data_IF_660761326475
#
_entry.id   IF_660761326475
#
_cell.length_a   1.000
_cell.length_b   1.000
_cell.length_c   1.000
_cell.angle_alpha   90.00
_cell.angle_beta   90.00
_cell.angle_gamma   90.00
#
_symmetry.space_group_name_H-M   'P 1'
#
loop_
_entity.id
_entity.type
_entity.pdbx_description
1 polymer ?
#
# COMPACT_ATOMS: atom_id res chain seq x y z
N UNK A 1 6.25 28.23 21.76
CA UNK A 1 5.99 27.17 22.85
C UNK A 1 4.85 27.12 23.26
N UNK A 2 3.38 27.87 23.22
CA UNK A 2 2.54 27.67 23.84
C UNK A 2 1.37 26.92 22.14
N UNK A 3 1.69 27.28 21.43
CA UNK A 3 0.76 26.49 20.01
C UNK A 3 1.55 25.01 19.51
N UNK A 4 3.04 24.67 20.38
CA UNK A 4 3.20 23.49 19.99
C UNK A 4 2.42 22.84 21.06
N UNK A 5 2.46 23.01 21.78
CA UNK A 5 2.05 22.20 23.32
C UNK A 5 0.49 22.24 23.02
N UNK A 6 0.00 23.31 22.54
CA UNK A 6 -1.40 22.97 22.11
C UNK A 6 -2.18 22.30 21.09
N UNK A 7 -0.68 21.98 20.23
CA UNK A 7 -0.88 21.24 18.80
C UNK A 7 -0.88 19.24 19.30
N UNK A 8 -0.04 19.33 20.74
CA UNK A 8 0.61 18.29 21.16
C UNK A 8 -0.59 17.77 21.98
N UNK A 9 -1.48 18.43 23.11
CA UNK A 9 -2.17 17.71 23.05
C UNK A 9 -3.53 17.35 22.41
N UNK A 10 -3.84 18.40 21.40
CA UNK A 10 -5.00 18.05 20.44
C UNK A 10 -4.54 16.64 20.00
N UNK A 11 -3.01 16.54 19.36
CA UNK A 11 -2.72 15.30 18.74
C UNK A 11 -2.68 14.03 19.29
N UNK A 12 -2.92 14.28 20.84
CA UNK A 12 -2.99 13.57 21.78
C UNK A 12 -4.41 12.45 21.84
N UNK A 13 -5.63 14.47 21.74
CA UNK A 13 -6.79 13.72 22.20
C UNK A 13 -7.16 13.21 20.88
N UNK A 14 -6.98 13.32 19.45
CA UNK A 14 -7.32 12.67 18.27
C UNK A 14 -6.60 11.20 18.39
N UNK A 15 -5.50 11.15 18.95
CA UNK A 15 -5.06 10.02 18.30
C UNK A 15 -5.81 9.24 19.60
N UNK A 16 -6.19 9.70 21.33
CA UNK A 16 -7.01 8.54 21.91
C UNK A 16 -8.24 8.13 21.55
N UNK A 17 -8.93 8.96 20.18
CA UNK A 17 -9.88 9.12 19.56
C UNK A 17 -10.66 8.15 18.70
N UNK A 18 -9.23 8.09 17.85
CA UNK A 18 -9.01 6.81 17.18
C UNK A 18 -8.73 5.42 17.36
N UNK A 19 -8.18 5.30 18.48
CA UNK A 19 -7.86 4.53 19.54
C UNK A 19 -9.34 4.04 19.76
N UNK A 20 -10.58 4.87 19.81
CA UNK A 20 -11.48 4.51 20.74
C UNK A 20 -12.32 3.36 19.78
N UNK A 21 -11.84 3.27 18.71
CA UNK A 21 -12.29 2.16 17.08
C UNK A 21 -11.78 0.98 18.12
N UNK A 22 -11.37 0.47 19.13
CA UNK A 22 -10.83 -0.63 19.75
C UNK A 22 -11.62 -1.72 20.47
N UNK A 23 -12.86 -0.47 21.22
CA UNK A 23 -13.79 -0.92 22.21
C UNK A 23 -15.07 -0.84 21.66
N UNK A 24 -15.16 -0.49 20.15
CA UNK A 24 -16.34 -0.95 19.54
C UNK A 24 -16.79 0.64 18.23
N UNK A 25 -18.01 0.94 17.85
CA UNK A 25 -18.45 1.97 17.19
C UNK A 25 -18.86 3.12 18.01
N UNK A 26 -18.27 3.99 18.66
CA UNK A 26 -18.34 4.90 19.45
C UNK A 26 -18.63 6.25 19.06
N UNK A 27 -19.40 7.11 19.06
CA UNK A 27 -19.85 8.53 18.80
C UNK A 27 -18.31 8.99 18.39
N UNK A 28 -17.56 8.90 19.13
CA UNK A 28 -16.02 9.81 19.50
C UNK A 28 -15.40 9.03 17.81
N UNK A 29 -15.60 7.72 17.85
CA UNK A 29 -14.83 7.73 17.02
C UNK A 29 -15.41 8.00 15.45
N UNK A 30 -16.42 8.12 14.99
CA UNK A 30 -17.37 8.91 14.02
C UNK A 30 -17.01 10.05 13.60
N UNK A 31 -17.14 10.59 15.03
CA UNK A 31 -16.26 12.02 15.09
C UNK A 31 -15.16 12.83 14.16
N UNK A 32 -14.32 11.89 14.99
CA UNK A 32 -13.13 11.97 14.55
C UNK A 32 -12.51 11.80 13.24
N UNK A 33 -13.39 10.48 12.43
CA UNK A 33 -13.36 10.09 10.63
C UNK A 33 -13.93 11.19 10.41
N UNK A 34 -14.76 12.33 10.62
CA UNK A 34 -15.24 13.43 9.75
C UNK A 34 -14.78 14.33 10.06
N UNK A 35 -13.92 14.40 11.23
CA UNK A 35 -12.76 15.49 11.27
C UNK A 35 -11.49 15.34 10.43
N UNK A 36 -11.29 13.70 10.20
CA UNK A 36 -10.09 13.59 9.50
C UNK A 36 -10.17 13.66 8.20
N UNK A 37 -11.30 13.30 7.25
CA UNK A 37 -12.30 13.66 6.03
C UNK A 37 -12.14 15.05 5.63
N UNK A 38 -13.07 15.83 6.94
CA UNK A 38 -13.31 16.95 6.43
C UNK A 38 -12.06 18.08 6.80
N UNK A 39 -11.02 18.06 7.11
CA UNK A 39 -9.47 18.68 7.69
C UNK A 39 -8.97 17.85 5.90
N UNK A 40 -9.03 16.83 5.77
CA UNK A 40 -8.17 16.38 4.29
C UNK A 40 -8.31 16.61 3.45
N UNK A 41 -9.62 17.06 2.89
CA UNK A 41 -10.63 17.86 2.00
C UNK A 41 -10.40 19.38 1.95
N UNK A 42 -10.30 20.03 3.05
CA UNK A 42 -10.49 20.95 3.17
C UNK A 42 -8.78 21.89 3.14
N UNK A 43 -7.52 20.69 3.31
CA UNK A 43 -6.26 21.40 3.15
C UNK A 43 -6.19 20.75 1.92
N UNK A 44 -6.72 19.42 1.15
CA UNK A 44 -6.28 19.51 -0.27
C UNK A 44 -6.98 20.47 -1.12
N UNK A 45 -7.66 21.52 -0.76
CA UNK A 45 -9.10 22.74 -1.63
C UNK A 45 -7.98 23.91 -1.28
N UNK A 46 -7.42 23.86 -0.21
CA UNK A 46 -6.56 24.95 -0.32
C UNK A 46 -5.20 25.00 -0.95
N UNK A 47 -4.98 23.43 -1.12
CA UNK A 47 -3.50 23.38 -2.25
C UNK A 47 -4.09 23.48 -3.27
N UNK A 48 -5.09 23.13 -3.89
CA UNK A 48 -5.24 23.55 -5.06
C UNK A 48 -5.57 24.74 -5.46
N UNK A 49 -6.06 25.78 -4.40
CA UNK A 49 -6.38 27.25 -4.92
C UNK A 49 -5.22 27.68 -5.02
N UNK A 50 -4.25 27.73 -3.66
CA UNK A 50 -2.66 28.33 -3.67
C UNK A 50 -1.84 27.58 -4.27
N UNK A 51 -1.86 26.85 -4.34
CA UNK A 51 -0.65 26.17 -5.42
C UNK A 51 -1.15 25.51 -6.84
N UNK A 52 -2.25 25.55 -7.37
CA UNK A 52 -2.57 25.15 -8.78
C UNK A 52 -3.42 26.38 -8.71
N UNK A 53 -4.48 26.80 -8.82
CA UNK A 53 -5.56 27.85 -9.73
C UNK A 53 -4.95 29.82 -9.03
N UNK A 54 -4.37 29.81 -8.02
CA UNK A 54 -3.81 31.31 -7.98
C UNK A 54 -2.93 31.66 -9.16
N UNK A 55 -1.63 30.76 -8.69
CA UNK A 55 -0.25 30.24 -10.18
C UNK A 55 -0.71 30.69 -11.18
N UNK A 56 -1.83 30.00 -11.55
CA UNK A 56 -1.90 29.50 -12.90
C UNK A 56 -2.97 31.08 -13.75
N UNK A 57 -3.50 31.38 -12.71
CA UNK A 57 -4.33 33.04 -12.99
C UNK A 57 -3.01 33.80 -13.42
N UNK A 58 -2.39 33.99 -12.50
CA UNK A 58 -1.16 35.11 -12.39
C UNK A 58 -0.39 34.77 -13.53
N UNK A 59 0.22 33.07 -14.23
CA UNK A 59 1.11 33.04 -15.28
C UNK A 59 -0.03 33.59 -16.32
N UNK A 60 -1.40 33.00 -16.19
CA UNK A 60 -2.18 33.37 -17.29
C UNK A 60 -2.03 35.55 -18.09
N UNK A 61 -2.54 36.17 -16.65
CA UNK A 61 -2.62 37.40 -16.60
C UNK A 61 -0.82 38.37 -17.37
N UNK A 62 0.28 37.54 -16.62
CA UNK A 62 1.60 37.79 -17.16
C UNK A 62 1.92 37.59 -18.58
N UNK A 63 1.12 37.44 -19.20
CA UNK A 63 1.47 37.51 -21.01
C UNK A 63 1.99 36.53 -21.13
N UNK A 64 1.61 35.33 -21.11
CA UNK A 64 2.55 34.30 -21.62
C UNK A 64 1.99 33.83 -23.40
N UNK A 65 3.10 33.20 -23.92
CA UNK A 65 3.08 32.68 -25.44
C UNK A 65 2.15 31.34 -25.58
N UNK A 66 1.97 31.70 -26.75
CA UNK A 66 0.83 30.25 -27.03
C UNK A 66 0.94 29.01 -26.16
N UNK A 67 1.93 28.54 -26.13
CA UNK A 67 2.29 27.31 -25.75
C UNK A 67 2.13 27.36 -24.21
N UNK A 68 2.28 28.58 -23.46
CA UNK A 68 2.23 28.57 -21.85
C UNK A 68 0.81 28.93 -21.68
N UNK A 69 -0.44 29.48 -22.46
CA UNK A 69 -1.16 29.54 -22.39
C UNK A 69 -1.82 28.00 -22.56
N UNK A 70 -1.75 27.05 -23.41
CA UNK A 70 -1.69 25.65 -23.25
C UNK A 70 -1.67 24.89 -22.16
N UNK A 71 -0.55 25.36 -21.23
CA UNK A 71 -0.40 24.58 -20.21
C UNK A 71 -1.20 24.39 -19.16
N UNK A 72 -1.77 25.95 -18.94
CA UNK A 72 -2.10 26.28 -17.61
C UNK A 72 -3.41 26.52 -17.88
N UNK A 73 -4.27 26.68 -19.11
CA UNK A 73 -5.79 26.99 -19.31
C UNK A 73 -5.79 25.61 -19.73
N UNK A 74 -5.24 24.53 -19.77
CA UNK A 74 -6.08 23.21 -20.21
C UNK A 74 -6.64 22.31 -18.42
N UNK A 75 -5.36 22.79 -17.66
CA UNK A 75 -5.73 22.26 -16.71
C UNK A 75 -7.02 22.93 -15.87
N UNK A 76 -6.89 24.22 -15.91
CA UNK A 76 -7.75 25.07 -15.13
C UNK A 76 -9.34 24.72 -16.05
N UNK A 77 -9.25 24.29 -17.10
CA UNK A 77 -10.86 24.46 -17.79
C UNK A 77 -10.90 23.13 -17.40
N UNK A 78 -10.85 21.96 -17.01
CA UNK A 78 -10.36 20.67 -17.17
C UNK A 78 -11.00 20.70 -15.75
N UNK A 79 -10.61 21.69 -14.40
CA UNK A 79 -10.70 21.85 -13.04
C UNK A 79 -12.18 22.23 -13.23
N UNK A 80 -12.56 23.33 -13.85
CA UNK A 80 -13.76 24.03 -14.17
C UNK A 80 -14.93 22.98 -14.52
N UNK A 81 -15.04 22.06 -15.44
CA UNK A 81 -15.63 21.13 -15.80
C UNK A 81 -15.94 19.86 -14.96
N UNK A 82 -15.21 19.70 -13.33
CA UNK A 82 -14.86 19.07 -12.77
C UNK A 82 -16.17 19.47 -11.71
N UNK A 83 -16.39 21.06 -11.29
CA UNK A 83 -17.13 21.71 -10.45
C UNK A 83 -18.48 21.22 -10.77
N UNK A 84 -18.56 21.14 -12.28
CA UNK A 84 -19.85 20.50 -12.77
C UNK A 84 -20.42 19.25 -12.27
N UNK A 85 -19.41 18.19 -11.76
CA UNK A 85 -19.79 16.98 -11.55
C UNK A 85 -21.33 16.36 -10.96
N UNK A 86 -22.38 17.32 -10.27
CA UNK A 86 -23.30 16.95 -10.21
C UNK A 86 -24.63 17.02 -11.00
N UNK A 87 -24.50 17.44 -11.99
CA UNK A 87 -25.20 18.12 -13.05
C UNK A 87 -25.05 16.78 -14.21
N UNK A 88 -26.08 16.13 -14.10
CA UNK A 88 -26.18 14.82 -15.18
C UNK A 88 -26.16 14.69 -16.71
N UNK A 89 -26.10 15.92 -17.28
CA UNK A 89 -26.02 15.90 -18.71
C UNK A 89 -24.37 16.31 -19.22
N UNK A 90 -23.39 16.44 -18.24
CA UNK A 90 -21.86 16.38 -18.30
C UNK A 90 -21.57 15.26 -18.23
N UNK A 91 -21.77 14.82 -17.53
CA UNK A 91 -21.30 13.28 -17.19
C UNK A 91 -20.49 12.84 -18.19
N UNK A 92 -20.26 12.55 -18.93
CA UNK A 92 -19.47 12.00 -20.04
C UNK A 92 -17.76 13.03 -20.29
N UNK A 93 -18.10 14.12 -19.53
CA UNK A 93 -16.91 15.21 -20.03
C UNK A 93 -16.09 14.97 -18.34
N UNK A 94 -16.77 15.46 -17.65
CA UNK A 94 -16.69 14.69 -16.42
C UNK A 94 -15.76 13.39 -15.93
N UNK A 95 -16.16 12.47 -16.54
CA UNK A 95 -16.08 10.92 -16.38
C UNK A 95 -14.54 11.40 -16.73
N UNK A 96 -14.06 11.70 -18.47
CA UNK A 96 -13.01 11.63 -18.85
C UNK A 96 -11.81 12.32 -18.05
N UNK A 97 -12.57 13.71 -17.26
CA UNK A 97 -11.22 14.11 -16.30
C UNK A 97 -11.22 13.50 -14.93
N UNK A 98 -12.16 12.35 -14.90
CA UNK A 98 -11.94 11.72 -13.74
C UNK A 98 -10.81 10.38 -14.06
N UNK A 99 -11.16 10.06 -14.70
CA UNK A 99 -10.09 9.03 -15.62
C UNK A 99 -8.89 9.59 -15.52
N UNK A 100 -8.77 10.68 -16.00
CA UNK A 100 -7.25 11.63 -16.14
C UNK A 100 -6.76 11.55 -14.36
N UNK A 101 -7.54 11.56 -13.22
CA UNK A 101 -7.29 11.78 -12.20
C UNK A 101 -6.68 10.57 -11.56
N UNK A 102 -7.79 10.12 -11.35
CA UNK A 102 -7.55 8.46 -10.96
C UNK A 102 -6.23 8.05 -11.79
N UNK A 103 -6.34 7.86 -12.97
CA UNK A 103 -5.46 7.59 -14.05
C UNK A 103 -3.55 8.03 -13.14
N UNK A 104 -3.54 9.71 -13.01
CA UNK A 104 -2.20 9.81 -12.81
C UNK A 104 -1.98 9.70 -10.99
N UNK A 105 -3.11 9.33 -10.37
CA UNK A 105 -2.64 9.22 -8.80
C UNK A 105 -2.32 7.58 -8.97
N UNK A 106 -3.05 6.75 -9.43
CA UNK A 106 -2.94 5.67 -9.81
C UNK A 106 -1.34 5.18 -10.60
N UNK A 107 -1.10 5.88 -11.51
CA UNK A 107 0.55 6.14 -11.52
C UNK A 107 1.25 6.49 -10.79
N UNK A 108 1.38 7.81 -10.12
CA UNK A 108 2.11 8.05 -8.28
C UNK A 108 2.40 7.01 -7.93
N UNK A 109 0.77 6.82 -7.57
CA UNK A 109 1.10 5.59 -6.45
C UNK A 109 1.96 4.07 -6.99
N UNK A 110 1.49 3.86 -8.01
CA UNK A 110 2.49 2.66 -8.50
C UNK A 110 4.03 2.90 -8.71
N UNK A 111 4.41 4.09 -9.22
CA UNK A 111 5.68 4.68 -9.31
C UNK A 111 6.34 4.65 -8.23
N UNK A 112 5.55 5.43 -6.79
CA UNK A 112 6.04 5.23 -5.66
C UNK A 112 6.43 4.02 -4.86
N UNK A 113 5.74 3.19 -5.48
CA UNK A 113 5.67 1.47 -4.64
C UNK A 113 7.12 1.10 -5.80
N UNK A 114 6.78 1.17 -6.84
CA UNK A 114 8.19 0.63 -7.67
C UNK A 114 9.49 1.32 -6.98
N UNK A 115 9.52 2.30 -6.97
CA UNK A 115 10.98 3.54 -7.02
C UNK A 115 11.11 3.65 -5.60
N UNK A 116 9.79 3.75 -4.58
CA UNK A 116 10.37 3.26 -3.40
C UNK A 116 10.34 2.03 -2.14
N UNK A 117 9.90 1.41 -2.74
CA UNK A 117 10.18 0.26 -2.35
C UNK A 117 10.70 -1.12 -3.13
N UNK A 118 10.47 -1.48 -4.04
CA UNK A 118 10.47 -2.65 -5.24
C UNK A 118 11.90 -2.82 -5.39
N UNK A 119 12.51 -1.48 -6.07
CA UNK A 119 13.45 -1.08 -6.60
C UNK A 119 14.66 -1.20 -5.52
N UNK A 120 14.73 -0.47 -4.80
CA UNK A 120 15.31 -0.70 -2.97
C UNK A 120 15.65 -2.19 -2.65
N UNK A 121 14.42 -2.98 -2.28
CA UNK A 121 14.59 -4.11 -1.90
C UNK A 121 15.01 -5.18 -2.91
N UNK A 122 15.23 -4.91 -4.47
CA UNK A 122 15.70 -5.65 -5.00
C UNK A 122 17.48 -5.27 -5.12
N UNK A 123 18.05 -4.00 -5.33
CA UNK A 123 19.09 -3.28 -4.86
C UNK A 123 19.25 -4.09 -3.46
N UNK A 124 18.46 -4.14 -2.76
CA UNK A 124 19.09 -4.79 -0.96
C UNK A 124 19.76 -6.31 -1.54
N UNK A 125 19.08 -7.29 -2.24
CA UNK A 125 19.36 -8.68 -2.66
C UNK A 125 20.24 -8.70 -3.35
N UNK A 126 21.00 -7.64 -3.76
CA UNK A 126 22.18 -7.63 -4.74
C UNK A 126 23.69 -7.32 -3.84
N UNK A 127 23.72 -7.38 -2.48
CA UNK A 127 24.64 -6.88 -1.95
C UNK A 127 25.95 -7.99 -1.77
N UNK A 128 27.14 -7.84 -2.12
CA UNK A 128 27.47 -8.94 -2.11
C UNK A 128 27.77 -9.56 -0.49
N UNK A 129 28.22 -10.62 -0.58
CA UNK A 129 27.98 -11.40 0.87
C UNK A 129 29.68 -11.38 1.07
N UNK A 130 30.46 -10.71 0.47
CA UNK A 130 32.36 -11.45 0.67
C UNK A 130 32.71 -9.05 0.26
N UNK A 131 32.34 -8.69 1.43
CA UNK A 131 32.73 -7.49 1.46
C UNK A 131 33.79 -7.35 3.11
N UNK A 132 34.95 -6.79 2.73
CA UNK A 132 36.30 -6.43 3.86
C UNK A 132 35.22 -5.53 4.87
N UNK A 133 35.55 -6.21 6.27
CA UNK A 133 34.76 -5.48 7.39
C UNK A 133 33.24 -5.76 7.53
N UNK A 134 32.82 -6.78 7.35
CA UNK A 134 31.57 -7.15 7.40
C UNK A 134 31.63 -7.64 8.84
N UNK A 135 30.32 -7.04 9.59
CA UNK A 135 30.42 -7.48 10.89
C UNK A 135 29.50 -9.35 10.73
N UNK A 136 29.90 -9.77 11.38
CA UNK A 136 28.66 -11.15 11.90
C UNK A 136 27.25 -10.96 11.65
N UNK A 137 26.87 -9.76 12.31
CA UNK A 137 25.47 -9.79 12.43
C UNK A 137 24.93 -9.53 11.15
N UNK A 138 25.34 -8.52 10.14
CA UNK A 138 25.46 -8.16 8.76
C UNK A 138 25.46 -9.50 8.05
N UNK A 139 26.34 -10.20 8.47
CA UNK A 139 26.74 -11.28 7.56
C UNK A 139 25.18 -12.22 7.33
N UNK A 140 25.22 -12.55 8.86
CA UNK A 140 24.24 -13.74 8.90
C UNK A 140 22.80 -12.92 8.64
N UNK A 141 22.08 -10.91 8.30
CA UNK A 141 20.97 -10.56 7.88
C UNK A 141 21.55 -11.03 6.11
N UNK A 142 22.17 -10.95 5.56
CA UNK A 142 22.28 -10.86 4.36
C UNK A 142 22.02 -12.62 4.12
N UNK A 143 22.82 -13.42 4.56
CA UNK A 143 22.33 -14.84 4.22
C UNK A 143 20.85 -15.16 4.30
N UNK A 144 20.26 -14.43 5.54
CA UNK A 144 18.72 -14.64 6.07
C UNK A 144 18.35 -14.40 4.67
N UNK A 145 18.63 -12.67 4.16
CA UNK A 145 18.11 -12.63 3.10
C UNK A 145 17.77 -13.23 2.04
N UNK A 146 19.38 -13.48 1.63
CA UNK A 146 19.22 -14.57 -0.09
C UNK A 146 18.46 -15.79 0.58
N UNK A 147 18.39 -16.81 1.97
CA UNK A 147 17.25 -18.10 1.62
C UNK A 147 16.29 -17.63 2.21
N UNK A 148 15.81 -16.35 3.00
CA UNK A 148 13.86 -16.15 3.00
C UNK A 148 13.89 -16.02 1.54
N UNK A 149 14.90 -14.95 0.69
CA UNK A 149 14.00 -14.93 -0.88
C UNK A 149 14.06 -15.85 -1.72
N UNK A 150 14.85 -17.00 -1.62
CA UNK A 150 14.96 -18.31 -2.56
C UNK A 150 13.43 -19.10 -1.92
N UNK A 151 13.48 -19.00 -0.86
CA UNK A 151 12.28 -20.20 -0.35
C UNK A 151 10.61 -19.61 -0.44
N UNK A 152 10.74 -18.48 -0.60
CA UNK A 152 9.30 -17.38 -0.70
C UNK A 152 9.26 -17.64 -2.34
N UNK A 153 10.30 -17.24 -3.23
CA UNK A 153 10.01 -17.37 -4.45
C UNK A 153 9.55 -18.54 -4.98
N UNK A 154 10.86 -19.76 -3.94
CA UNK A 154 10.07 -21.40 -4.46
C UNK A 154 8.75 -21.44 -4.05
N UNK A 155 7.92 -21.34 -2.82
CA UNK A 155 6.93 -21.40 -2.55
C UNK A 155 5.70 -20.87 -3.52
N UNK A 156 6.26 -19.38 -4.12
CA UNK A 156 4.79 -19.20 -4.50
C UNK A 156 5.20 -19.94 -6.29
N UNK A 157 6.17 -20.23 -6.46
CA UNK A 157 5.91 -21.20 -7.82
C UNK A 157 5.50 -22.61 -8.37
N UNK A 158 5.21 -22.84 -6.62
CA UNK A 158 4.85 -24.20 -7.08
C UNK A 158 3.40 -24.82 -6.39
N UNK A 159 3.18 -23.11 -5.43
CA UNK A 159 1.87 -22.65 -4.81
C UNK A 159 0.63 -22.66 -5.88
N UNK A 160 0.58 -22.22 -6.84
CA UNK A 160 0.15 -22.07 -7.95
C UNK A 160 -0.16 -23.08 -8.84
N UNK A 161 0.42 -23.82 -8.98
CA UNK A 161 0.15 -25.13 -9.84
C UNK A 161 -0.83 -26.24 -9.14
N UNK A 162 -1.15 -25.97 -7.85
CA UNK A 162 -1.76 -27.41 -7.37
C UNK A 162 -3.17 -26.98 -7.13
N UNK A 163 -4.03 -26.04 -7.62
CA UNK A 163 -5.40 -25.77 -7.49
C UNK A 163 -6.29 -25.85 -8.37
N UNK A 164 -5.85 -26.57 -9.57
CA UNK A 164 -7.25 -26.81 -10.50
C UNK A 164 -7.22 -28.34 -10.81
N UNK A 165 -8.19 -28.46 -9.98
CA UNK A 165 -8.78 -29.91 -9.94
C UNK A 165 -9.56 -30.43 -8.78
N UNK A 166 -10.56 -28.78 -8.39
CA UNK A 166 -11.91 -29.77 -7.61
C UNK A 166 -13.04 -29.60 -9.10
N UNK A 167 -13.17 -30.42 -9.36
CA UNK A 167 -14.19 -30.53 -10.72
C UNK A 167 -15.31 -30.58 -9.94
N UNK A 168 -16.63 -30.13 -10.45
CA UNK A 168 -17.72 -30.08 -10.00
C UNK A 168 -18.43 -31.68 -9.57
N UNK A 169 -18.81 -32.07 -8.82
CA UNK A 169 -19.63 -33.56 -8.20
C UNK A 169 -20.22 -33.76 -9.56
N UNK A 170 -21.20 -32.73 -10.54
CA UNK A 170 -22.26 -32.79 -10.93
C UNK A 170 -21.46 -32.83 -12.46
N UNK A 171 -20.13 -33.21 -12.45
CA UNK A 171 -19.89 -33.41 -13.89
C UNK A 171 -19.16 -35.12 -14.13
N UNK A 172 -19.09 -35.36 -13.12
CA UNK A 172 -18.70 -37.36 -12.53
C UNK A 172 -19.85 -38.20 -12.98
N UNK A 173 -20.76 -37.28 -13.39
CA UNK A 173 -21.80 -38.93 -13.64
C UNK A 173 -22.16 -38.80 -15.34
N UNK A 174 -21.56 -37.97 -16.17
CA UNK A 174 -21.49 -38.20 -17.57
C UNK A 174 -19.53 -38.77 -18.22
N UNK A 175 -18.83 -38.81 -17.21
CA UNK A 175 -17.36 -39.37 -17.39
C UNK A 175 -16.88 -40.71 -17.04
N UNK A 176 -18.21 -41.45 -16.73
CA UNK A 176 -17.80 -42.96 -16.54
C UNK A 176 -17.46 -43.89 -17.95
N UNK A 177 -16.96 -43.00 -18.87
CA UNK A 177 -16.45 -44.34 -20.01
C UNK A 177 -14.93 -44.59 -20.58
N UNK A 178 -13.85 -43.21 -19.71
CA UNK A 178 -12.61 -43.27 -20.31
C UNK A 178 -11.77 -43.06 -19.44
N UNK A 179 -11.85 -43.81 -18.15
CA UNK A 179 -10.60 -44.46 -16.97
C UNK A 179 -9.93 -45.24 -18.30
N UNK A 180 -9.01 -45.35 -18.98
CA UNK A 180 -8.32 -46.11 -19.41
C UNK A 180 -6.88 -45.30 -19.62
N UNK A 181 -5.80 -45.70 -19.20
CA UNK A 181 -4.64 -45.53 -19.45
C UNK A 181 -4.03 -44.01 -18.54
N UNK A 182 -3.26 -44.45 -17.44
CA UNK A 182 -2.27 -42.95 -16.94
C UNK A 182 -1.73 -43.95 -15.54
N UNK A 183 -1.08 -45.25 -16.10
CA UNK A 183 -0.60 -45.88 -14.72
C UNK A 183 0.96 -46.01 -14.89
N UNK A 184 1.18 -44.78 -15.09
CA UNK A 184 3.12 -44.78 -15.78
C UNK A 184 3.90 -43.85 -15.44
N UNK A 185 3.48 -43.13 -14.07
CA UNK A 185 4.65 -41.98 -14.17
C UNK A 185 4.76 -42.23 -12.13
N UNK A 186 4.56 -42.70 -11.74
CA UNK A 186 5.20 -43.16 -9.92
C UNK A 186 6.15 -42.70 -9.47
N UNK A 187 7.25 -43.30 -9.80
CA UNK A 187 8.53 -42.63 -9.32
C UNK A 187 8.39 -40.82 -8.90
N UNK A 188 8.51 -40.27 -9.93
CA UNK A 188 8.81 -38.81 -9.83
C UNK A 188 7.56 -37.89 -9.14
N UNK A 189 6.48 -38.35 -9.28
CA UNK A 189 5.16 -37.71 -8.88
C UNK A 189 5.23 -37.78 -7.30
N UNK A 190 5.92 -38.58 -6.66
CA UNK A 190 5.96 -39.23 -5.29
C UNK A 190 7.37 -38.52 -4.78
N UNK A 191 8.75 -38.24 -5.00
CA UNK A 191 9.39 -37.51 -4.82
C UNK A 191 9.19 -36.05 -5.16
N UNK A 192 8.47 -35.64 -6.04
CA UNK A 192 8.25 -34.14 -6.39
C UNK A 192 6.78 -34.11 -5.02
N UNK A 193 6.31 -34.76 -4.49
CA UNK A 193 4.99 -34.69 -3.72
C UNK A 193 5.84 -34.21 -2.39
N UNK A 194 6.75 -34.96 -2.06
CA UNK A 194 7.41 -34.92 -0.74
C UNK A 194 8.22 -33.18 -0.54
N UNK A 195 8.98 -33.13 -1.61
CA UNK A 195 9.75 -32.10 -1.71
C UNK A 195 8.80 -31.07 -2.02
N UNK A 196 7.38 -31.28 -2.24
CA UNK A 196 6.41 -30.39 -2.69
C UNK A 196 5.95 -29.59 -1.21
N UNK A 197 5.62 -30.72 -0.35
CA UNK A 197 5.02 -30.66 0.83
C UNK A 197 5.88 -30.07 1.70
N UNK A 198 7.54 -30.21 1.98
CA UNK A 198 8.14 -29.68 2.76
C UNK A 198 8.30 -28.00 2.45
N UNK A 199 8.22 -27.92 1.10
CA UNK A 199 8.31 -26.32 0.42
C UNK A 199 6.52 -25.38 0.46
N UNK A 200 6.12 -26.38 1.15
CA UNK A 200 5.01 -25.97 1.45
C UNK A 200 4.69 -25.61 2.54
N UNK A 201 5.61 -26.12 4.01
CA UNK A 201 5.90 -25.92 5.11
C UNK A 201 6.49 -24.37 5.39
N UNK A 202 7.17 -24.98 5.17
CA UNK A 202 8.61 -24.05 5.18
C UNK A 202 8.10 -22.34 4.44
N UNK A 203 7.69 -22.11 3.26
CA UNK A 203 6.98 -21.23 2.52
C UNK A 203 5.66 -20.14 3.56
N UNK A 204 4.54 -21.03 4.04
CA UNK A 204 3.99 -20.69 5.26
C UNK A 204 4.09 -20.21 6.10
N UNK A 205 5.61 -20.83 6.99
CA UNK A 205 6.21 -19.81 8.26
C UNK A 205 7.13 -18.56 7.75
N UNK A 206 7.83 -18.64 6.54
CA UNK A 206 8.30 -17.36 6.02
C UNK A 206 7.49 -16.35 5.37
N UNK A 207 6.18 -16.92 4.72
CA UNK A 207 5.24 -15.87 4.59
C UNK A 207 4.45 -15.78 6.01
N UNK A 208 4.73 -15.80 7.16
CA UNK A 208 3.63 -15.86 8.62
C UNK A 208 4.73 -14.69 9.08
N UNK A 209 5.93 -15.38 8.95
CA UNK A 209 7.15 -14.61 9.77
C UNK A 209 7.31 -13.16 8.79
N UNK A 210 7.45 -13.23 7.67
CA UNK A 210 7.97 -11.76 7.09
C UNK A 210 6.08 -10.89 7.60
N UNK A 211 4.99 -11.16 7.25
CA UNK A 211 3.98 -10.48 7.39
C UNK A 211 3.67 -10.24 8.78
N UNK A 212 4.14 -10.96 9.67
CA UNK A 212 4.30 -10.32 10.97
C UNK A 212 5.13 -9.69 11.41
N UNK A 213 6.43 -9.53 11.07
CA UNK A 213 7.00 -8.33 11.41
C UNK A 213 6.98 -7.23 10.69
N UNK A 214 6.11 -7.21 9.84
CA UNK A 214 5.68 -6.01 8.93
C UNK A 214 4.37 -5.49 9.93
N UNK A 215 3.46 -6.33 10.67
CA UNK A 215 2.52 -6.02 11.20
C UNK A 215 3.12 -5.87 12.61
N UNK A 216 4.06 -6.64 12.96
CA UNK A 216 4.47 -5.56 13.99
C UNK A 216 5.57 -4.34 14.56
N UNK A 217 6.30 -3.97 13.39
CA UNK A 217 6.89 -2.72 13.07
C UNK A 217 5.90 -1.51 13.12
N UNK A 218 4.69 -2.15 12.25
CA UNK A 218 3.61 -1.11 12.01
C UNK A 218 2.78 -0.94 13.44
N UNK A 219 2.33 -1.77 14.28
CA UNK A 219 2.30 -1.60 15.84
C UNK A 219 2.93 -1.03 16.60
N UNK A 220 4.08 -1.28 17.00
CA UNK A 220 5.59 -0.47 17.34
C UNK A 220 5.39 0.86 17.03
N UNK A 221 5.04 1.77 15.69
CA UNK A 221 5.27 2.87 15.42
C UNK A 221 4.08 3.41 15.87
N UNK A 222 2.82 2.72 16.17
CA UNK A 222 2.04 3.48 16.46
C UNK A 222 1.81 3.45 17.97
N UNK A 223 2.40 2.06 18.70
CA UNK A 223 2.37 3.00 20.44
C UNK A 223 3.62 3.49 20.70
N UNK A 224 4.62 3.39 19.99
CA UNK A 224 5.74 4.38 20.27
C UNK A 224 5.09 6.17 19.87
N UNK A 225 4.17 6.45 19.01
CA UNK A 225 3.82 7.37 18.85
C UNK A 225 2.90 7.52 20.02
N UNK A 226 2.18 6.99 20.68
CA UNK A 226 0.99 7.15 21.81
C UNK A 226 1.90 7.45 22.84
N UNK A 227 3.06 6.42 23.17
CA UNK A 227 3.80 6.79 24.17
C UNK A 227 4.73 7.91 24.30
N UNK A 228 5.03 8.34 23.32
CA UNK A 228 5.71 10.07 23.30
C UNK A 228 4.77 11.18 23.43
N UNK A 229 3.56 10.52 22.58
CA UNK A 229 2.22 11.76 23.23
C UNK A 229 2.17 11.69 24.83
N UNK A 230 2.02 10.53 25.51
CA UNK A 230 2.05 10.41 26.66
C UNK A 230 2.67 11.11 27.67
N UNK A 231 4.02 10.50 27.05
CA UNK A 231 5.29 11.16 28.16
C UNK A 231 5.77 12.69 28.34
N UNK A 232 4.68 13.67 26.74
CA UNK A 232 4.89 14.51 26.78
C UNK A 232 3.99 15.49 27.75
N UNK A 233 2.89 14.58 27.96
CA UNK A 233 2.04 15.47 29.08
C UNK A 233 2.14 15.04 30.58
N UNK A 234 3.15 14.25 30.45
CA UNK A 234 4.02 13.70 31.80
C UNK A 234 5.31 14.89 32.45
N UNK A 235 5.58 15.15 31.18
CA UNK A 235 6.83 16.45 31.34
C UNK A 235 6.37 17.83 31.32
N UNK A 236 4.90 18.20 30.77
CA UNK A 236 4.18 18.99 31.53
C UNK A 236 4.40 19.57 32.53
N UNK A 237 3.33 18.22 33.56
CA UNK A 237 3.21 18.48 35.32
C UNK A 237 4.64 18.84 36.15
N UNK A 238 5.64 18.30 35.05
CA UNK A 238 7.05 18.99 35.60
C UNK A 238 7.93 19.88 35.43
#
# INVERSE_FOLDING_TARGET
>A
MLWVDLGQGLALVLTLMVYSYLIGDNVVFRLTEHILVGVSVGWATLQIIFNLILPALERIQEGAGIGQLVTYTLPLLLGVVMLFRPIRAIRPATNLVMALVVGTVSALALSGAVAGTLLPQIGATMLPLNQAGIGIADLIGRVVLVVGTLTTLWYFQFTTRSTEGKSNPLQTASAGRSAGRSAGRSAVSLLSRRVSQNARLVGRWAIMLAFGAVFASVFLTYFAALVERLLFLLKIQF
#
